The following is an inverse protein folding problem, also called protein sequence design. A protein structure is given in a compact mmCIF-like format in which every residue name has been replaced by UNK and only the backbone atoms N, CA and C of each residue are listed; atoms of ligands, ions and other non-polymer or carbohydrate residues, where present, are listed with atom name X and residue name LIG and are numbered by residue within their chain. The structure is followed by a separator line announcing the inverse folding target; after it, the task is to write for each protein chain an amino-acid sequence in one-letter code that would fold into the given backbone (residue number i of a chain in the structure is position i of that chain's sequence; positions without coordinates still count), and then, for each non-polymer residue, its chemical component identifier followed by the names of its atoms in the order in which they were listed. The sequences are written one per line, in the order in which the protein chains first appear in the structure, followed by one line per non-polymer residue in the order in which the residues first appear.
data_IF_059951303572
#
_entry.id   IF_059951303572
#
_cell.length_a   1.000
_cell.length_b   1.000
_cell.length_c   1.000
_cell.angle_alpha   90.00
_cell.angle_beta   90.00
_cell.angle_gamma   90.00
#
_symmetry.space_group_name_H-M   'P 1'
#
loop_
_entity.id
_entity.type
_entity.pdbx_description
1 polymer ?
#
# COMPACT_ATOMS: atom_id res chain seq x y z
N UNK A 1 -49.76 0.46 -10.79
CA UNK A 1 -48.74 0.01 -11.61
C UNK A 1 -47.55 1.29 -11.23
N UNK A 2 -46.61 0.21 -10.41
CA UNK A 2 -45.10 0.88 -9.17
C UNK A 2 -44.21 0.87 -11.16
N UNK A 3 -43.93 1.56 -11.30
CA UNK A 3 -42.76 2.76 -11.95
C UNK A 3 -41.20 2.57 -10.95
N UNK A 4 -40.53 1.60 -10.79
CA UNK A 4 -39.20 1.39 -10.96
C UNK A 4 -38.41 2.92 -11.29
N UNK A 5 -37.93 3.68 -10.69
CA UNK A 5 -37.09 4.62 -11.21
C UNK A 5 -35.63 3.60 -10.78
N UNK A 6 -35.27 3.12 -11.68
CA UNK A 6 -33.50 2.55 -12.57
C UNK A 6 -32.67 3.87 -12.18
N UNK A 7 -32.41 4.62 -11.39
CA UNK A 7 -31.26 5.57 -11.16
C UNK A 7 -29.82 4.64 -11.63
N UNK A 8 -29.68 4.99 -13.54
CA UNK A 8 -28.61 4.70 -13.88
C UNK A 8 -27.15 5.41 -13.48
N UNK A 9 -26.33 4.66 -12.59
CA UNK A 9 -25.12 5.31 -12.16
C UNK A 9 -23.91 5.13 -14.05
N UNK A 10 -24.29 6.64 -14.01
CA UNK A 10 -23.43 7.09 -14.79
C UNK A 10 -22.29 7.03 -14.64
N UNK A 11 -21.29 6.01 -15.24
CA UNK A 11 -19.94 5.66 -14.91
C UNK A 11 -19.09 6.89 -15.61
N UNK A 12 -18.32 7.31 -14.99
CA UNK A 12 -17.62 8.52 -15.22
C UNK A 12 -16.71 7.84 -15.41
N UNK A 13 -15.68 7.92 -16.89
CA UNK A 13 -14.46 6.83 -17.30
C UNK A 13 -13.45 7.65 -16.56
N UNK A 14 -12.32 7.66 -16.22
CA UNK A 14 -11.10 7.79 -15.59
C UNK A 14 -10.46 9.56 -16.55
N UNK A 15 -10.70 9.46 -17.48
CA UNK A 15 -10.80 10.32 -18.54
C UNK A 15 -11.55 11.62 -18.69
N UNK A 16 -12.77 11.36 -18.27
CA UNK A 16 -14.02 12.46 -18.15
C UNK A 16 -14.10 13.76 -17.99
N UNK A 17 -13.17 14.15 -18.58
CA UNK A 17 -12.59 15.89 -17.80
C UNK A 17 -11.20 16.27 -17.22
N UNK A 18 -10.77 15.44 -17.29
CA UNK A 18 -8.76 15.45 -16.40
C UNK A 18 -7.55 15.39 -17.76
N UNK A 19 -7.74 17.14 -18.29
CA UNK A 19 -6.83 16.74 -18.93
C UNK A 19 -5.27 16.44 -18.28
N UNK A 20 -4.54 14.99 -18.73
CA UNK A 20 -3.38 14.57 -18.64
C UNK A 20 -1.86 15.86 -18.87
N UNK A 21 -2.22 16.67 -19.66
CA UNK A 21 -1.43 17.38 -19.73
C UNK A 21 -1.53 19.00 -19.64
N UNK A 22 -2.68 19.25 -18.77
CA UNK A 22 -2.96 20.11 -17.78
C UNK A 22 -3.67 19.75 -16.20
N UNK A 23 -3.03 19.25 -15.40
CA UNK A 23 -3.41 18.90 -14.07
C UNK A 23 -3.32 19.58 -13.20
N UNK A 24 -2.03 20.31 -13.39
CA UNK A 24 -2.38 21.81 -12.27
C UNK A 24 -1.77 23.13 -13.45
N UNK A 25 -2.11 23.95 -11.81
CA UNK A 25 -2.25 25.39 -12.69
C UNK A 25 -1.26 26.38 -11.41
N UNK A 26 -0.34 27.10 -11.74
CA UNK A 26 0.74 27.97 -10.72
C UNK A 26 -0.14 28.92 -10.66
N UNK A 27 -0.68 29.19 -9.18
CA UNK A 27 -0.77 29.77 -8.59
C UNK A 27 0.64 31.28 -7.80
N UNK A 28 1.13 30.51 -7.27
CA UNK A 28 2.43 31.61 -7.37
C UNK A 28 3.99 31.56 -8.10
N UNK A 29 4.04 32.48 -8.96
CA UNK A 29 4.99 32.51 -10.17
C UNK A 29 6.69 32.11 -9.33
N UNK A 30 6.58 33.05 -8.46
CA UNK A 30 7.85 33.15 -7.29
C UNK A 30 8.61 31.94 -6.69
N UNK A 31 7.40 31.22 -5.85
CA UNK A 31 8.08 30.13 -5.32
C UNK A 31 7.34 28.78 -6.39
N UNK A 32 6.96 28.94 -7.41
CA UNK A 32 6.72 28.00 -8.48
C UNK A 32 5.65 27.06 -7.75
N UNK A 33 4.42 27.59 -6.74
CA UNK A 33 3.54 26.63 -6.36
C UNK A 33 2.22 26.52 -7.41
N UNK A 34 2.14 25.21 -7.54
CA UNK A 34 0.85 24.81 -8.47
C UNK A 34 0.15 24.35 -7.80
N UNK A 35 -1.49 24.03 -8.32
CA UNK A 35 -3.05 23.81 -7.75
C UNK A 35 -3.38 22.28 -8.84
N UNK A 36 -3.92 21.60 -8.10
CA UNK A 36 -4.65 21.07 -9.09
C UNK A 36 -6.17 21.38 -9.85
N UNK A 37 -6.11 21.32 -11.14
CA UNK A 37 -7.00 21.73 -11.97
C UNK A 37 -8.48 21.42 -11.40
N UNK A 38 -8.85 20.04 -10.34
CA UNK A 38 -9.93 19.71 -10.20
C UNK A 38 -10.72 20.84 -8.88
N UNK A 39 -9.71 21.45 -8.44
CA UNK A 39 -9.86 22.28 -6.95
C UNK A 39 -9.31 23.70 -7.25
N UNK A 40 -9.27 24.51 -8.32
CA UNK A 40 -8.90 25.60 -8.71
C UNK A 40 -9.41 26.65 -8.02
N UNK A 41 -10.59 26.21 -7.61
CA UNK A 41 -11.50 27.41 -7.19
C UNK A 41 -11.71 27.19 -5.20
N UNK A 42 -11.20 26.17 -4.99
CA UNK A 42 -11.51 26.02 -3.81
C UNK A 42 -9.82 26.48 -3.37
N UNK A 43 -9.99 27.39 -2.24
CA UNK A 43 -8.39 27.68 -1.16
C UNK A 43 -9.17 26.56 -0.03
N UNK A 44 -8.05 25.33 -0.13
CA UNK A 44 -7.70 24.42 0.15
C UNK A 44 -6.74 24.34 1.22
N UNK A 45 -6.45 25.55 1.60
CA UNK A 45 -5.27 26.29 2.12
C UNK A 45 -6.14 27.36 4.13
N UNK A 46 -7.39 27.63 3.73
CA UNK A 46 -7.94 28.60 4.86
C UNK A 46 -8.12 27.26 5.20
N UNK A 47 -7.39 27.03 6.49
CA UNK A 47 -7.17 25.80 7.98
C UNK A 47 -8.47 25.27 7.75
N UNK A 48 -9.82 25.41 7.53
CA UNK A 48 -10.92 24.39 7.87
C UNK A 48 -12.13 24.29 6.70
N UNK A 49 -11.75 24.19 5.64
CA UNK A 49 -12.45 23.67 4.36
C UNK A 49 -12.22 22.58 3.80
N UNK A 50 -12.74 21.43 3.95
CA UNK A 50 -13.44 20.32 3.67
C UNK A 50 -14.13 20.57 2.33
N UNK A 51 -14.61 19.54 1.29
CA UNK A 51 -14.50 19.99 0.40
C UNK A 51 -15.83 19.91 0.27
N UNK A 52 -16.42 19.35 1.76
CA UNK A 52 -17.97 19.48 2.15
C UNK A 52 -18.08 19.84 3.81
N UNK A 53 -18.75 21.08 3.85
CA UNK A 53 -19.36 21.71 4.70
C UNK A 53 -19.28 20.84 6.16
N UNK A 54 -20.33 20.21 6.20
CA UNK A 54 -20.25 18.92 7.17
C UNK A 54 -19.42 18.05 7.65
N UNK A 55 -18.34 17.81 7.06
CA UNK A 55 -17.49 16.95 6.87
C UNK A 55 -16.24 17.54 7.72
N UNK A 56 -16.23 17.37 9.12
CA UNK A 56 -14.86 18.47 9.82
C UNK A 56 -14.17 17.10 10.49
N UNK A 57 -14.39 15.90 10.71
CA UNK A 57 -13.72 14.59 10.82
C UNK A 57 -13.82 13.65 10.36
N UNK A 58 -13.12 13.02 10.51
CA UNK A 58 -12.69 11.15 9.77
C UNK A 58 -14.45 10.75 10.23
N UNK A 59 -14.85 10.69 11.58
CA UNK A 59 -16.30 9.99 11.97
C UNK A 59 -16.77 10.67 10.74
N UNK A 60 -17.15 12.22 10.28
CA UNK A 60 -18.08 12.67 9.84
C UNK A 60 -18.50 11.82 8.24
N UNK A 61 -17.31 11.42 7.58
CA UNK A 61 -17.51 10.65 6.38
C UNK A 61 -18.69 9.97 6.17
N UNK A 62 -18.68 8.98 7.06
CA UNK A 62 -19.60 7.94 6.73
C UNK A 62 -20.78 8.14 7.03
N UNK A 63 -21.28 9.33 7.77
CA UNK A 63 -22.76 10.06 7.48
C UNK A 63 -22.98 10.57 6.32
N UNK A 64 -22.10 11.63 5.33
CA UNK A 64 -21.83 12.11 4.61
C UNK A 64 -22.31 10.85 3.31
N UNK A 65 -21.57 9.95 3.37
CA UNK A 65 -21.50 8.98 2.51
C UNK A 65 -23.04 8.22 2.67
N UNK A 66 -23.46 8.24 3.91
CA UNK A 66 -24.75 7.47 3.69
C UNK A 66 -25.68 8.55 3.29
N UNK A 67 -25.61 9.94 3.64
CA UNK A 67 -26.78 10.84 3.13
C UNK A 67 -26.43 10.87 1.35
N UNK A 68 -25.66 11.01 0.86
CA UNK A 68 -25.47 10.82 -0.43
C UNK A 68 -25.51 9.79 -1.52
N UNK A 69 -25.30 8.77 -0.94
CA UNK A 69 -25.42 7.53 -1.45
C UNK A 69 -27.45 6.75 -1.30
N UNK A 70 -28.33 7.54 -0.34
CA UNK A 70 -29.26 7.30 -0.02
C UNK A 70 -29.41 6.18 0.77
N UNK A 71 -28.73 5.60 2.14
CA UNK A 71 -27.94 4.29 2.29
C UNK A 71 -27.11 3.22 1.21
N UNK A 72 -26.94 3.67 0.50
CA UNK A 72 -26.65 2.68 -0.89
C UNK A 72 -25.27 2.10 -0.43
N UNK A 73 -24.56 1.00 -0.91
CA UNK A 73 -23.62 -0.17 -1.21
C UNK A 73 -22.02 0.86 -0.29
N UNK A 74 -21.76 0.34 0.99
CA UNK A 74 -20.48 1.06 1.79
C UNK A 74 -19.37 0.00 1.61
N UNK A 75 -19.37 -1.15 2.12
CA UNK A 75 -18.09 -1.61 1.81
C UNK A 75 -18.47 -3.24 1.51
N UNK A 76 -17.77 -4.02 0.00
CA UNK A 76 -18.08 -4.98 -0.83
C UNK A 76 -17.03 -6.01 -0.10
N UNK A 77 -17.72 -7.06 -0.03
CA UNK A 77 -17.21 -8.45 0.25
C UNK A 77 -16.87 -8.72 -1.16
N UNK A 78 -15.06 -9.53 -1.42
CA UNK A 78 -15.51 -10.48 -2.55
C UNK A 78 -14.82 -11.71 -1.74
N UNK A 79 -15.83 -13.30 -2.18
CA UNK A 79 -15.29 -14.22 -2.04
C UNK A 79 -13.85 -14.42 -2.98
N UNK A 80 -12.91 -14.69 -2.12
CA UNK A 80 -11.51 -15.21 -3.00
C UNK A 80 -11.28 -16.45 -3.83
N UNK A 81 -12.27 -17.68 -3.00
CA UNK A 81 -12.40 -18.94 -3.44
C UNK A 81 -13.51 -18.76 -4.73
N UNK A 82 -14.12 -18.07 -5.29
CA UNK A 82 -15.09 -17.72 -5.77
C UNK A 82 -15.29 -16.52 -6.94
N UNK A 83 -14.59 -16.42 -7.84
CA UNK A 83 -13.76 -15.03 -8.43
C UNK A 83 -15.67 -15.06 -9.32
N UNK A 84 -16.11 -16.14 -9.71
CA UNK A 84 -17.59 -15.70 -10.27
C UNK A 84 -18.84 -15.48 -9.22
N UNK A 85 -18.81 -15.24 -8.22
CA UNK A 85 -19.54 -15.17 -6.85
C UNK A 85 -19.75 -13.41 -6.75
N UNK A 86 -20.97 -13.07 -7.00
CA UNK A 86 -21.16 -11.81 -7.38
C UNK A 86 -20.62 -10.74 -5.43
N UNK A 87 -20.38 -9.40 -5.70
CA UNK A 87 -20.08 -8.83 -4.24
C UNK A 87 -21.32 -8.57 -3.34
N UNK A 88 -20.81 -9.46 -2.01
CA UNK A 88 -22.12 -8.90 -1.29
C UNK A 88 -21.49 -7.55 -0.72
N UNK A 89 -22.82 -6.66 -0.63
CA UNK A 89 -22.23 -5.55 -0.48
C UNK A 89 -23.08 -5.07 1.43
N UNK A 90 -22.12 -4.36 2.63
CA UNK A 90 -22.86 -4.00 3.43
C UNK A 90 -23.46 -1.97 2.87
N UNK A 91 -24.93 -1.64 3.16
CA UNK A 91 -24.84 -0.57 3.19
C UNK A 91 -23.84 0.59 4.31
N UNK A 92 -24.19 1.44 3.79
CA UNK A 92 -23.54 2.67 4.93
C UNK A 92 -24.80 2.87 6.41
N UNK A 93 -26.11 2.52 6.55
CA UNK A 93 -25.83 2.08 8.01
C UNK A 93 -25.78 1.15 8.92
N UNK A 94 -25.71 -0.02 7.84
CA UNK A 94 -25.00 -1.35 8.20
C UNK A 94 -23.37 -1.57 9.38
N UNK A 95 -22.89 -0.42 8.05
CA UNK A 95 -21.54 -0.09 8.34
C UNK A 95 -21.43 0.72 10.04
N UNK A 96 -22.18 2.37 9.61
CA UNK A 96 -22.15 3.05 10.56
C UNK A 96 -22.73 2.78 11.91
N UNK A 97 -23.93 1.29 12.02
CA UNK A 97 -24.25 0.77 13.13
C UNK A 97 -23.18 0.04 14.00
N UNK A 98 -22.72 -0.78 13.25
CA UNK A 98 -21.04 -1.38 13.68
C UNK A 98 -20.14 -0.78 14.11
N UNK A 99 -20.04 0.33 13.33
CA UNK A 99 -18.61 0.70 14.04
C UNK A 99 -19.09 1.78 15.39
N UNK A 100 -20.19 1.71 15.38
CA UNK A 100 -21.16 2.86 17.12
C UNK A 100 -21.03 1.78 17.91
N UNK A 101 -21.41 0.53 17.78
CA UNK A 101 -21.42 -0.69 18.56
C UNK A 101 -20.00 -0.70 18.99
N UNK A 102 -18.97 -0.53 17.99
CA UNK A 102 -17.43 -0.87 18.13
C UNK A 102 -17.22 0.29 19.19
N UNK A 103 -17.02 1.47 19.13
CA UNK A 103 -17.08 2.96 19.43
C UNK A 103 -17.45 2.95 20.77
N UNK A 104 -18.39 2.79 20.85
CA UNK A 104 -19.45 2.51 22.54
C UNK A 104 -18.67 1.30 23.31
N UNK A 105 -18.33 0.54 22.51
CA UNK A 105 -17.61 -0.74 23.36
C UNK A 105 -16.27 -0.25 24.31
N UNK A 106 -15.75 0.09 23.14
CA UNK A 106 -13.98 0.72 23.64
C UNK A 106 -14.39 2.05 24.35
N UNK A 107 -15.39 2.86 24.32
CA UNK A 107 -15.40 3.71 25.53
C UNK A 107 -15.94 2.90 26.69
N UNK A 108 -16.93 1.66 27.03
CA UNK A 108 -17.55 1.65 28.28
C UNK A 108 -16.78 0.90 29.28
N UNK A 109 -15.97 -0.69 27.83
CA UNK A 109 -16.01 -1.43 28.60
C UNK A 109 -14.55 -1.38 28.90
N UNK A 110 -13.64 -0.92 27.65
CA UNK A 110 -11.92 -0.86 27.82
C UNK A 110 -11.82 0.49 28.48
N UNK A 111 -12.75 1.39 28.78
CA UNK A 111 -12.23 2.91 29.39
C UNK A 111 -11.40 3.70 28.37
N UNK A 112 -11.66 3.97 27.04
CA UNK A 112 -10.74 4.30 26.27
C UNK A 112 -11.25 5.75 26.46
N UNK A 113 -10.26 6.85 26.41
CA UNK A 113 -10.84 8.48 26.49
C UNK A 113 -10.73 8.91 25.50
N UNK A 114 -11.32 9.56 24.45
CA UNK A 114 -11.48 10.34 23.46
C UNK A 114 -10.26 11.10 22.96
N UNK A 115 -9.87 11.46 21.53
CA UNK A 115 -8.51 12.16 21.50
C UNK A 115 -7.28 12.18 22.35
N UNK A 116 -7.31 11.17 22.58
CA UNK A 116 -5.84 10.01 23.53
C UNK A 116 -6.00 8.99 23.76
N UNK A 117 -7.15 8.00 23.81
CA UNK A 117 -6.56 6.60 23.61
C UNK A 117 -6.02 6.20 22.12
N UNK A 118 -4.83 5.28 22.28
CA UNK A 118 -4.34 4.94 20.92
C UNK A 118 -5.33 3.25 20.56
N UNK A 119 -5.42 2.97 19.29
CA UNK A 119 -5.94 1.44 18.84
C UNK A 119 -4.73 0.94 18.38
N UNK A 120 -4.18 0.21 18.31
CA UNK A 120 -3.25 -0.08 17.10
C UNK A 120 -4.10 -1.55 16.19
N UNK A 121 -4.19 -1.37 15.06
CA UNK A 121 -4.67 -2.04 14.25
C UNK A 121 -3.85 -3.11 13.45
N UNK A 122 -3.38 -4.65 13.26
CA UNK A 122 -2.22 -5.37 12.32
C UNK A 122 -3.62 -6.31 11.91
N UNK A 123 -3.97 -6.17 11.00
CA UNK A 123 -4.76 -6.85 10.22
C UNK A 123 -4.67 -6.69 8.44
N UNK A 124 -5.16 -7.47 7.60
CA UNK A 124 -5.23 -7.71 6.00
C UNK A 124 -6.40 -6.64 5.98
N UNK A 125 -6.37 -6.36 4.53
CA UNK A 125 -7.63 -5.33 4.11
C UNK A 125 -8.61 -6.59 4.32
N UNK A 126 -10.02 -5.75 4.91
CA UNK A 126 -11.10 -6.51 5.56
C UNK A 126 -12.25 -5.40 5.94
N UNK A 127 -13.78 -6.21 5.47
CA UNK A 127 -14.74 -5.43 6.16
C UNK A 127 -14.80 -5.11 8.06
N UNK A 128 -13.86 -5.86 8.71
CA UNK A 128 -13.71 -5.62 10.09
C UNK A 128 -12.63 -4.56 10.57
N UNK A 129 -11.76 -4.68 9.61
CA UNK A 129 -10.42 -3.40 9.73
C UNK A 129 -11.34 -2.01 9.43
N UNK A 130 -12.02 -2.03 8.49
CA UNK A 130 -13.04 -1.12 8.35
C UNK A 130 -13.58 -0.25 9.19
N UNK A 131 -14.79 -1.39 10.01
CA UNK A 131 -15.38 -0.85 10.80
C UNK A 131 -14.71 -0.54 12.18
N UNK A 132 -13.45 -1.16 12.18
CA UNK A 132 -13.27 -0.94 13.67
C UNK A 132 -12.30 0.57 13.66
N UNK A 133 -12.16 0.95 12.59
CA UNK A 133 -11.19 2.44 12.23
C UNK A 133 -12.46 2.97 11.96
N UNK A 134 -13.44 2.99 11.14
CA UNK A 134 -14.63 3.71 11.83
C UNK A 134 -14.94 4.13 12.90
N UNK A 135 -15.41 2.94 13.75
CA UNK A 135 -15.76 2.89 15.29
C UNK A 135 -14.41 3.89 15.70
N UNK A 136 -13.47 4.06 15.58
CA UNK A 136 -12.69 4.74 16.50
C UNK A 136 -12.43 6.17 16.39
N UNK A 137 -12.78 6.41 14.96
CA UNK A 137 -13.28 7.68 14.20
C UNK A 137 -14.54 8.53 14.81
N UNK A 138 -15.19 7.44 14.51
CA UNK A 138 -16.27 8.46 15.53
C UNK A 138 -16.38 8.67 16.42
N UNK A 139 -15.45 7.65 17.71
CA UNK A 139 -15.28 8.39 18.84
C UNK A 139 -14.13 9.16 19.49
N UNK A 140 -13.15 9.18 18.41
CA UNK A 140 -11.89 10.34 18.69
C UNK A 140 -10.94 9.18 19.43
N UNK A 141 -11.42 7.91 18.80
CA UNK A 141 -9.81 6.89 19.38
C UNK A 141 -9.03 6.97 17.82
N UNK A 142 -7.19 7.30 18.28
CA UNK A 142 -6.43 7.44 17.43
C UNK A 142 -5.80 5.96 17.26
N UNK A 143 -6.14 5.86 15.52
CA UNK A 143 -5.77 4.64 15.14
C UNK A 143 -4.53 4.86 14.96
N UNK A 144 -3.98 3.48 15.19
CA UNK A 144 -2.44 3.08 14.97
C UNK A 144 -2.08 2.14 13.51
N UNK A 145 -1.90 2.31 12.65
CA UNK A 145 -1.80 1.11 11.47
C UNK A 145 -0.36 0.39 11.30
N UNK A 146 -0.87 -0.84 11.90
CA UNK A 146 0.43 -1.82 12.12
C UNK A 146 1.00 -2.56 10.74
N UNK A 147 2.10 -2.74 10.28
CA UNK A 147 1.81 -3.93 9.08
C UNK A 147 1.87 -4.95 9.58
N UNK A 148 1.16 -5.85 9.13
CA UNK A 148 1.04 -7.36 8.87
C UNK A 148 2.35 -8.31 8.77
N UNK A 149 3.45 -7.89 8.32
CA UNK A 149 4.80 -8.33 7.85
C UNK A 149 5.85 -7.97 9.23
N UNK A 150 5.27 -6.97 10.00
CA UNK A 150 6.41 -6.54 11.02
C UNK A 150 6.92 -8.05 12.15
N UNK A 151 8.36 -8.10 12.66
CA UNK A 151 8.52 -9.03 13.65
C UNK A 151 7.99 -8.53 14.65
N UNK A 152 7.96 -9.59 15.81
CA UNK A 152 7.48 -9.03 17.24
C UNK A 152 8.07 -8.19 17.80
N UNK A 153 9.57 -7.76 17.86
CA UNK A 153 10.36 -6.89 18.32
C UNK A 153 9.67 -5.54 17.64
N UNK A 154 9.20 -5.20 16.39
CA UNK A 154 8.70 -4.02 15.78
C UNK A 154 7.46 -4.17 16.07
N UNK A 155 6.88 -5.07 16.73
CA UNK A 155 5.27 -5.12 17.23
C UNK A 155 5.55 -4.31 18.29
N UNK A 156 6.04 -4.91 19.94
CA UNK A 156 6.30 -4.23 20.76
C UNK A 156 6.64 -3.07 20.67
N UNK A 157 7.80 -2.89 20.05
CA UNK A 157 8.28 -1.57 20.26
C UNK A 157 6.87 -0.37 19.53
N UNK A 158 6.45 -0.59 18.39
CA UNK A 158 5.58 0.35 18.21
C UNK A 158 4.32 0.59 18.88
N UNK A 159 4.02 -0.46 19.35
CA UNK A 159 2.75 -0.45 20.90
C UNK A 159 3.42 0.50 21.52
N UNK A 160 4.45 0.23 22.21
CA UNK A 160 5.03 0.81 23.32
C UNK A 160 5.30 2.53 23.01
N UNK A 161 5.79 2.62 21.97
CA UNK A 161 6.19 4.14 21.26
C UNK A 161 5.03 4.92 21.24
N UNK A 162 3.79 4.28 20.69
CA UNK A 162 2.73 5.05 20.60
C UNK A 162 1.75 5.03 21.40
N UNK A 163 2.06 4.48 22.89
CA UNK A 163 1.36 3.82 23.86
C UNK A 163 0.12 3.30 23.82
N UNK A 164 -0.03 2.50 23.02
CA UNK A 164 -0.95 1.93 22.38
C UNK A 164 -1.97 1.04 23.31
N UNK A 165 -3.08 1.02 23.83
CA UNK A 165 -3.54 0.90 24.36
C UNK A 165 -4.86 -0.72 24.28
N UNK A 166 -5.11 -0.80 23.14
CA UNK A 166 -5.97 -1.54 22.15
C UNK A 166 -5.12 -1.97 21.01
N UNK A 167 -4.81 -3.46 21.00
CA UNK A 167 -4.33 -4.08 19.97
C UNK A 167 -5.55 -5.23 19.27
N UNK A 168 -5.76 -4.58 18.27
CA UNK A 168 -6.33 -5.16 17.16
C UNK A 168 -5.59 -6.40 15.83
N UNK A 169 -5.84 -7.15 16.14
CA UNK A 169 -5.33 -8.41 15.10
C UNK A 169 -6.76 -9.16 14.05
N UNK A 170 -6.64 -9.48 12.80
CA UNK A 170 -7.24 -10.45 12.36
C UNK A 170 -7.68 -12.14 13.01
N UNK A 171 -6.32 -12.61 13.12
CA UNK A 171 -6.20 -13.97 13.87
C UNK A 171 -5.15 -13.92 14.81
N UNK A 172 -5.15 -14.77 15.83
CA UNK A 172 -4.26 -15.18 17.06
C UNK A 172 -2.67 -15.52 16.50
N UNK A 173 -3.10 -16.40 15.40
CA UNK A 173 -1.50 -16.97 14.56
C UNK A 173 -0.41 -15.57 14.83
N UNK A 174 -1.30 -14.60 14.38
CA UNK A 174 -0.11 -13.15 14.23
C UNK A 174 0.87 -12.95 15.24
N UNK A 175 -0.03 -13.27 16.94
CA UNK A 175 0.67 -12.83 18.12
C UNK A 175 1.11 -14.05 18.31
N UNK A 176 1.39 -15.32 18.03
CA UNK A 176 1.19 -16.62 19.09
C UNK A 176 2.75 -16.78 19.24
N UNK A 177 3.67 -16.21 18.16
CA UNK A 177 4.93 -16.29 18.93
C UNK A 177 5.88 -15.28 19.75
N UNK A 178 4.63 -14.77 20.71
CA UNK A 178 4.87 -13.49 21.59
C UNK A 178 3.72 -12.89 22.17
N UNK A 179 2.46 -13.67 22.37
CA UNK A 179 1.45 -13.40 23.07
C UNK A 179 1.85 -13.17 24.42
N UNK A 180 2.62 -14.18 25.50
CA UNK A 180 2.72 -13.90 26.54
C UNK A 180 2.96 -12.49 27.40
N UNK A 181 4.23 -11.88 26.01
CA UNK A 181 4.60 -10.32 26.23
C UNK A 181 3.60 -9.51 25.96
N UNK A 182 2.20 -10.15 25.32
CA UNK A 182 1.25 -9.06 25.57
C UNK A 182 0.50 -9.09 26.24
N UNK A 183 0.21 -10.58 27.19
CA UNK A 183 -0.67 -10.84 28.13
C UNK A 183 0.10 -9.89 28.99
N UNK A 184 1.47 -10.00 29.53
CA UNK A 184 2.04 -9.75 30.45
C UNK A 184 2.47 -7.96 30.70
N UNK A 185 2.00 -7.58 29.12
CA UNK A 185 1.86 -5.88 28.97
C UNK A 185 0.73 -5.36 29.57
N UNK A 186 0.77 -4.62 30.58
CA UNK A 186 -0.28 -3.50 31.86
C UNK A 186 -0.61 -2.48 30.83
N UNK A 187 -0.05 -2.22 29.78
CA UNK A 187 -0.26 -0.90 28.75
C UNK A 187 -1.86 -1.51 28.37
N UNK A 188 -1.13 -2.59 27.74
CA UNK A 188 -2.78 -3.59 26.58
C UNK A 188 -3.57 -3.86 27.31
N UNK A 189 -4.82 -3.06 27.75
CA UNK A 189 -5.92 -3.97 28.09
C UNK A 189 -6.74 -4.49 27.51
N UNK A 190 -6.23 -4.41 26.14
CA UNK A 190 -7.24 -6.09 25.51
C UNK A 190 -6.96 -6.23 23.65
N UNK A 191 -7.39 -7.30 23.47
CA UNK A 191 -6.31 -7.90 21.92
C UNK A 191 -8.19 -7.83 21.79
N UNK A 192 -8.90 -7.49 20.72
CA UNK A 192 -9.53 -7.81 19.80
C UNK A 192 -9.16 -8.48 18.49
N UNK A 193 -9.69 -9.82 18.55
CA UNK A 193 -9.52 -10.69 16.84
C UNK A 193 -10.63 -10.79 16.34
N UNK A 194 -10.31 -10.29 14.76
CA UNK A 194 -11.52 -10.15 14.01
C UNK A 194 -12.22 -11.52 13.41
N UNK A 195 -11.13 -12.83 13.70
CA UNK A 195 -11.44 -14.03 13.23
C UNK A 195 -12.43 -14.53 14.08
N UNK A 196 -12.97 -15.61 14.31
CA UNK A 196 -13.88 -16.33 15.23
C UNK A 196 -12.98 -16.78 16.13
N UNK A 197 -12.94 -16.60 17.43
CA UNK A 197 -12.50 -17.28 18.88
C UNK A 197 -12.88 -17.68 19.67
N UNK A 198 -12.55 -18.37 20.63
CA UNK A 198 -13.73 -18.87 21.75
C UNK A 198 -13.45 -17.70 22.84
N UNK A 199 -14.60 -16.95 23.44
CA UNK A 199 -14.62 -15.52 24.13
C UNK A 199 -14.11 -16.70 25.40
N UNK A 200 -12.86 -16.09 26.18
CA UNK A 200 -12.28 -16.47 27.77
C UNK A 200 -11.40 -17.56 27.44
N UNK A 201 -10.77 -17.22 25.96
CA UNK A 201 -9.54 -18.36 26.28
C UNK A 201 -8.55 -17.85 26.63
N UNK A 202 -8.12 -16.34 27.01
CA UNK A 202 -7.61 -15.62 28.02
C UNK A 202 -8.27 -14.13 28.28
N UNK A 203 -8.18 -13.21 29.43
CA UNK A 203 -9.10 -12.35 30.37
C UNK A 203 -9.02 -10.99 28.61
N UNK A 204 -7.83 -11.01 28.36
CA UNK A 204 -7.62 -10.20 27.92
C UNK A 204 -7.30 -10.08 26.13
N UNK A 205 -8.25 -11.34 25.78
CA UNK A 205 -8.79 -11.68 24.42
C UNK A 205 -10.23 -11.34 23.95
N UNK A 206 -10.64 -11.11 23.15
CA UNK A 206 -12.47 -10.52 23.11
C UNK A 206 -12.04 -10.68 21.53
N UNK A 207 -13.24 -11.67 20.75
CA UNK A 207 -13.79 -11.53 19.71
C UNK A 207 -14.56 -10.42 19.11
N UNK A 208 -13.81 -9.76 17.66
CA UNK A 208 -14.91 -8.41 17.43
C UNK A 208 -16.18 -8.88 16.88
N UNK A 209 -16.72 -10.64 16.81
CA UNK A 209 -17.72 -10.53 16.08
C UNK A 209 -18.71 -11.01 17.66
N UNK A 210 -18.22 -11.15 18.82
CA UNK A 210 -19.45 -10.82 20.23
C UNK A 210 -18.88 -9.81 20.48
N UNK A 211 -18.35 -8.81 20.29
CA UNK A 211 -18.61 -7.51 20.79
C UNK A 211 -20.14 -6.90 19.58
N UNK A 212 -19.85 -7.23 18.83
CA UNK A 212 -20.99 -7.08 17.33
C UNK A 212 -22.68 -7.61 18.07
N UNK A 213 -22.40 -8.94 18.73
CA UNK A 213 -23.15 -9.67 19.32
C UNK A 213 -23.58 -9.02 20.66
N UNK A 214 -23.02 -8.68 21.47
CA UNK A 214 -23.18 -8.15 22.90
C UNK A 214 -24.25 -6.98 22.56
N UNK A 215 -23.19 -5.57 22.02
CA UNK A 215 -23.39 -4.60 21.54
C UNK A 215 -25.09 -4.38 21.05
N UNK A 216 -26.10 -3.26 21.66
CA UNK A 216 -27.20 -3.38 20.96
C UNK A 216 -27.48 -1.90 20.97
N UNK A 217 -28.74 -1.23 20.65
CA UNK A 217 -28.93 -0.22 20.24
C UNK A 217 -28.92 1.13 21.60
N UNK A 218 -29.29 0.11 23.07
CA UNK A 218 -29.03 0.69 24.35
C UNK A 218 -28.01 0.92 25.03
N UNK A 219 -27.07 0.12 24.08
CA UNK A 219 -25.48 0.31 24.58
C UNK A 219 -24.40 1.44 23.77
N UNK A 220 -25.42 1.93 22.82
CA UNK A 220 -24.83 3.12 21.94
C UNK A 220 -24.47 4.33 22.76
N UNK A 221 -23.18 4.76 22.90
CA UNK A 221 -23.23 5.81 23.59
C UNK A 221 -23.46 7.31 22.55
N UNK A 222 -23.71 8.57 22.81
CA UNK A 222 -23.87 9.80 21.86
C UNK A 222 -22.79 9.90 21.33
N UNK A 223 -21.75 10.04 20.16
CA UNK A 223 -20.81 10.53 19.99
C UNK A 223 -19.96 11.62 20.98
N UNK A 224 -19.16 11.96 20.85
CA UNK A 224 -18.03 13.22 21.60
C UNK A 224 -18.03 13.99 20.69
N UNK A 225 -17.93 15.49 20.65
CA UNK A 225 -17.34 16.02 19.93
C UNK A 225 -16.39 16.37 20.36
N UNK A 226 -15.94 15.95 18.79
CA UNK A 226 -13.41 15.32 18.36
C UNK A 226 -13.73 17.13 18.03
N UNK A 227 -12.38 17.30 17.98
CA UNK A 227 -11.98 18.44 17.88
C UNK A 227 -11.13 18.07 16.37
N UNK A 228 -11.54 18.73 15.35
CA UNK A 228 -11.01 18.76 13.97
C UNK A 228 -9.87 18.64 13.83
N UNK A 229 -8.66 19.54 14.98
CA UNK A 229 -7.56 19.41 14.64
C UNK A 229 -6.84 18.54 15.87
N UNK A 230 -7.55 17.35 16.44
CA UNK A 230 -6.77 16.55 17.14
C UNK A 230 -6.42 15.35 16.31
N UNK A 231 -5.44 15.08 16.58
CA UNK A 231 -4.67 13.97 16.01
C UNK A 231 -5.76 12.47 16.15
N UNK A 232 -5.72 11.63 14.57
CA UNK A 232 -7.02 10.48 14.44
C UNK A 232 -5.95 9.25 13.86
N UNK A 233 -5.13 9.69 13.64
CA UNK A 233 -4.19 8.70 13.18
C UNK A 233 -2.80 8.17 13.75
N UNK A 234 -2.14 7.33 13.56
CA UNK A 234 -0.11 7.52 13.28
C UNK A 234 -0.42 6.38 12.44
N UNK A 235 -0.07 6.70 11.29
CA UNK A 235 0.56 6.57 10.01
C UNK A 235 2.72 5.46 10.34
N UNK A 236 2.39 4.81 10.69
CA UNK A 236 4.52 4.43 10.77
C UNK A 236 4.99 4.15 9.37
N UNK A 237 5.84 4.43 8.98
CA UNK A 237 6.33 4.69 8.06
C UNK A 237 7.69 4.38 8.05
N UNK A 238 9.01 3.99 7.30
CA UNK A 238 10.30 3.68 8.08
C UNK A 238 11.02 4.88 6.87
N UNK A 239 10.36 5.74 6.42
CA UNK A 239 11.34 6.78 5.52
C UNK A 239 11.02 8.25 5.81
N UNK A 240 9.39 8.52 6.65
CA UNK A 240 9.53 10.06 6.58
C UNK A 240 9.55 10.56 7.35
N UNK A 241 9.57 9.72 8.95
CA UNK A 241 9.57 10.48 10.13
C UNK A 241 10.75 9.85 11.20
N UNK A 242 11.89 9.59 10.19
CA UNK A 242 13.07 8.44 10.99
C UNK A 242 12.83 6.61 10.83
N UNK A 243 14.20 6.87 10.65
CA UNK A 243 14.47 5.10 9.91
C UNK A 243 14.40 4.25 12.19
N UNK A 244 14.16 3.31 11.57
CA UNK A 244 14.02 2.85 12.98
C UNK A 244 15.24 1.99 13.29
N UNK A 245 15.94 2.79 14.56
CA UNK A 245 17.11 2.56 14.57
C UNK A 245 18.31 3.49 14.40
N UNK A 246 17.98 4.23 13.21
CA UNK A 246 18.94 5.16 12.41
C UNK A 246 18.36 6.29 13.01
N UNK A 247 19.45 7.13 13.78
CA UNK A 247 18.92 8.61 14.37
C UNK A 247 19.84 9.54 12.95
N UNK A 248 21.04 9.02 12.39
CA UNK A 248 21.56 9.94 11.24
C UNK A 248 20.74 9.84 10.29
N UNK A 249 19.95 8.96 9.86
CA UNK A 249 19.25 9.10 8.43
C UNK A 249 17.60 10.02 9.02
N UNK A 250 17.82 9.89 10.20
CA UNK A 250 16.38 10.85 10.65
C UNK A 250 16.96 12.10 11.15
N UNK A 251 17.57 12.67 10.94
CA UNK A 251 18.34 13.95 11.08
C UNK A 251 18.46 14.56 9.35
N UNK A 252 19.17 13.21 8.74
CA UNK A 252 18.74 14.24 7.52
C UNK A 252 17.89 14.12 6.37
N UNK A 253 16.49 13.90 7.16
CA UNK A 253 14.97 13.40 6.69
C UNK A 253 14.43 15.28 6.33
N UNK A 254 14.55 15.91 7.30
CA UNK A 254 14.89 17.84 7.39
C UNK A 254 15.26 18.12 7.97
N UNK A 255 15.98 19.44 6.95
CA UNK A 255 17.57 19.89 6.59
C UNK A 255 17.42 21.00 7.86
N UNK A 256 18.64 21.62 8.43
CA UNK A 256 17.89 23.12 8.75
C UNK A 256 17.05 24.09 8.31
N UNK A 257 17.14 24.27 7.59
CA UNK A 257 16.65 25.02 6.41
C UNK A 257 14.67 24.69 6.83
N UNK A 258 14.21 23.48 7.37
CA UNK A 258 12.96 23.02 7.39
C UNK A 258 12.57 22.24 5.93
N UNK A 259 13.23 21.58 5.05
CA UNK A 259 12.60 21.29 3.69
C UNK A 259 12.85 20.15 4.29
N UNK A 260 12.08 18.84 3.78
CA UNK A 260 11.63 17.46 3.44
C UNK A 260 12.71 17.18 2.66
N UNK A 261 13.40 16.30 2.64
CA UNK A 261 13.90 15.53 1.63
C UNK A 261 13.09 14.25 1.05
N UNK A 262 12.19 14.63 0.40
CA UNK A 262 11.18 13.59 -0.37
C UNK A 262 11.95 11.95 -0.54
N UNK A 263 13.58 12.29 -1.34
CA UNK A 263 14.50 11.63 -1.55
C UNK A 263 13.68 10.97 -3.05
N UNK A 264 13.00 11.43 -3.67
CA UNK A 264 12.60 11.42 -5.01
C UNK A 264 13.17 11.92 -6.06
N UNK A 265 13.45 11.93 -6.90
CA UNK A 265 14.10 12.84 -7.95
C UNK A 265 13.10 12.65 -9.37
N UNK A 266 12.92 14.87 -10.05
CA UNK A 266 12.19 14.66 -10.54
C UNK A 266 12.57 15.96 -11.46
N UNK A 267 11.84 16.25 -12.50
CA UNK A 267 12.34 17.11 -13.32
C UNK A 267 10.99 18.41 -13.98
N UNK A 268 11.49 19.36 -13.77
CA UNK A 268 10.49 20.71 -13.79
C UNK A 268 10.49 20.49 -15.63
N UNK A 269 9.20 20.17 -16.50
CA UNK A 269 9.00 20.60 -17.67
C UNK A 269 8.61 22.02 -17.88
N UNK A 270 9.26 22.14 -19.69
CA UNK A 270 8.84 23.18 -20.11
C UNK A 270 7.79 23.96 -20.13
N UNK A 271 6.77 23.46 -19.34
CA UNK A 271 5.25 24.23 -18.82
C UNK A 271 5.37 24.03 -17.52
N UNK A 272 6.27 24.22 -16.89
CA UNK A 272 6.60 24.06 -15.16
C UNK A 272 5.68 23.10 -14.24
N UNK A 273 5.74 21.97 -14.98
CA UNK A 273 5.15 20.98 -14.36
C UNK A 273 6.53 20.11 -13.68
N UNK A 274 6.19 19.38 -12.54
CA UNK A 274 6.94 18.90 -11.90
C UNK A 274 6.96 16.95 -12.66
N UNK A 275 7.67 16.59 -13.19
CA UNK A 275 7.47 15.04 -13.59
C UNK A 275 9.04 14.59 -12.86
N UNK A 276 8.14 13.55 -12.15
CA UNK A 276 8.82 12.37 -11.40
C UNK A 276 9.73 11.29 -12.19
N UNK A 277 10.74 10.97 -11.70
CA UNK A 277 11.66 10.21 -12.15
C UNK A 277 12.02 9.17 -11.43
N UNK A 278 12.48 8.57 -10.50
CA UNK A 278 12.67 7.61 -9.48
C UNK A 278 12.95 8.24 -7.96
N UNK A 279 13.42 6.97 -7.72
CA UNK A 279 14.02 7.48 -5.91
C UNK A 279 15.35 7.67 -5.93
N UNK A 280 16.18 8.82 -5.47
CA UNK A 280 17.55 9.29 -5.55
C UNK A 280 18.54 7.43 -5.02
N UNK A 281 17.60 7.08 -3.99
CA UNK A 281 18.18 5.97 -3.51
C UNK A 281 18.66 5.10 -4.36
N UNK A 282 17.50 4.43 -5.59
CA UNK A 282 17.46 3.63 -6.48
C UNK A 282 18.36 4.02 -7.93
N UNK A 283 18.76 5.24 -8.41
CA UNK A 283 18.91 4.81 -9.34
C UNK A 283 20.50 4.67 -9.09
N UNK A 284 21.25 4.31 -9.98
CA UNK A 284 22.61 3.57 -10.46
C UNK A 284 23.54 4.71 -11.11
N UNK A 285 24.49 4.32 -11.45
CA UNK A 285 25.49 5.02 -12.39
C UNK A 285 26.64 3.82 -12.98
N UNK A 286 26.14 3.66 -14.57
CA UNK A 286 27.23 2.72 -15.30
C UNK A 286 28.20 3.71 -15.66
N UNK A 287 29.26 2.72 -16.39
CA UNK A 287 30.43 3.15 -16.10
C UNK A 287 31.28 3.97 -17.25
N UNK A 288 30.18 4.33 -18.16
CA UNK A 288 30.16 5.57 -19.07
C UNK A 288 30.08 6.95 -18.44
N UNK A 289 29.36 6.80 -17.01
CA UNK A 289 29.00 8.45 -17.00
C UNK A 289 27.41 8.41 -16.76
N UNK A 290 26.61 7.57 -17.22
CA UNK A 290 25.38 7.44 -17.32
C UNK A 290 24.43 6.89 -16.29
N UNK A 291 23.48 7.49 -15.53
CA UNK A 291 22.49 7.01 -15.07
C UNK A 291 21.28 6.44 -15.42
N UNK A 292 20.89 4.97 -14.64
CA UNK A 292 19.71 4.87 -14.64
C UNK A 292 18.91 4.69 -13.81
N UNK A 293 17.29 4.59 -14.43
CA UNK A 293 16.34 4.95 -13.40
C UNK A 293 15.51 3.35 -13.25
N UNK A 294 15.84 3.09 -12.70
CA UNK A 294 15.43 1.23 -12.54
C UNK A 294 13.76 1.00 -12.75
N UNK A 295 13.13 1.89 -11.50
CA UNK A 295 11.93 1.89 -11.62
C UNK A 295 11.53 2.34 -13.24
N UNK A 296 11.92 2.95 -13.81
CA UNK A 296 10.99 3.61 -15.32
C UNK A 296 11.21 2.53 -15.96
N UNK A 297 12.60 1.87 -16.03
CA UNK A 297 12.78 0.65 -17.27
C UNK A 297 11.54 -0.22 -16.62
N UNK A 298 11.62 -1.04 -15.12
CA UNK A 298 10.50 -2.00 -15.02
C UNK A 298 9.67 -1.64 -15.69
N UNK A 299 8.72 -0.38 -14.92
CA UNK A 299 7.71 -0.12 -15.54
C UNK A 299 7.24 -0.29 -17.04
N UNK A 300 8.13 0.27 -18.32
CA UNK A 300 8.13 -0.07 -19.77
C UNK A 300 8.04 -1.37 -19.87
N UNK A 301 9.21 -2.44 -19.11
CA UNK A 301 9.07 -3.74 -19.71
C UNK A 301 7.73 -4.80 -18.93
N UNK A 302 7.25 -3.80 -18.36
CA UNK A 302 6.07 -4.74 -17.71
C UNK A 302 4.73 -4.62 -18.79
N UNK A 303 4.96 -3.48 -19.65
CA UNK A 303 3.91 -3.86 -20.72
C UNK A 303 4.16 -5.51 -21.43
N UNK A 304 5.33 -6.29 -21.66
CA UNK A 304 5.21 -7.09 -21.95
C UNK A 304 4.27 -8.44 -21.22
N UNK A 305 2.95 -8.81 -22.10
CA UNK A 305 2.30 -10.00 -22.26
C UNK A 305 2.93 -11.26 -21.50
N UNK A 306 4.21 -11.65 -21.53
CA UNK A 306 5.45 -12.63 -20.99
C UNK A 306 5.82 -12.46 -19.40
N UNK A 307 5.51 -11.20 -19.38
CA UNK A 307 6.35 -11.05 -17.60
C UNK A 307 5.36 -10.43 -16.68
N UNK A 308 5.21 -11.03 -15.61
CA UNK A 308 4.27 -11.32 -14.59
C UNK A 308 5.66 -9.95 -13.48
N UNK A 309 6.51 -9.87 -13.51
CA UNK A 309 7.63 -9.24 -12.22
C UNK A 309 8.93 -9.20 -13.19
N UNK A 310 9.99 -8.07 -12.99
CA UNK A 310 10.75 -7.72 -13.58
C UNK A 310 11.29 -6.94 -12.34
N UNK A 311 12.85 -7.01 -12.12
CA UNK A 311 13.92 -6.81 -11.47
C UNK A 311 15.13 -6.51 -12.59
N UNK A 312 15.26 -4.80 -12.56
CA UNK A 312 16.35 -4.00 -13.45
C UNK A 312 17.34 -3.91 -12.35
N UNK A 313 18.95 -4.43 -13.10
CA UNK A 313 20.38 -3.70 -12.11
C UNK A 313 21.12 -3.98 -12.67
N UNK A 314 22.17 -3.15 -12.52
CA UNK A 314 23.38 -2.46 -13.12
C UNK A 314 24.24 -2.73 -12.07
N UNK A 315 25.64 -2.61 -13.16
CA UNK A 315 27.11 -2.65 -12.07
C UNK A 315 27.78 -1.32 -12.43
N UNK A 316 28.62 -0.31 -11.40
CA UNK A 316 29.46 0.69 -12.38
C UNK A 316 30.54 0.36 -12.78
N UNK A 317 30.52 -1.04 -13.54
CA UNK A 317 31.53 -1.56 -14.25
C UNK A 317 31.41 -1.72 -15.73
N UNK A 318 29.98 -1.69 -15.83
CA UNK A 318 29.21 -2.24 -17.44
C UNK A 318 28.71 -1.38 -17.67
N UNK A 319 28.29 -1.08 -19.12
CA UNK A 319 27.58 -0.47 -20.08
C UNK A 319 26.00 -0.50 -20.29
N UNK A 320 25.64 -1.60 -20.05
CA UNK A 320 24.40 -1.63 -19.99
C UNK A 320 23.80 -2.30 -18.95
N UNK A 321 22.35 -2.59 -18.34
CA UNK A 321 21.78 -3.25 -17.57
C UNK A 321 21.31 -4.59 -17.93
N UNK A 322 21.14 -5.74 -16.56
CA UNK A 322 20.67 -6.86 -16.96
C UNK A 322 19.29 -6.66 -15.99
N UNK A 323 18.04 -7.91 -16.32
CA UNK A 323 17.37 -8.20 -15.56
C UNK A 323 17.17 -10.16 -14.99
N UNK A 324 16.72 -9.59 -13.88
CA UNK A 324 15.72 -10.66 -13.30
C UNK A 324 14.62 -10.74 -13.72
N UNK A 325 14.14 -11.90 -14.83
CA UNK A 325 12.38 -11.62 -14.64
C UNK A 325 11.60 -12.70 -14.18
N UNK A 326 10.78 -12.56 -13.81
CA UNK A 326 9.43 -13.59 -12.95
C UNK A 326 8.39 -13.12 -14.78
N UNK A 327 8.44 -15.10 -15.59
CA UNK A 327 7.18 -14.89 -16.53
C UNK A 327 6.20 -15.03 -16.25
N UNK A 328 5.39 -14.92 -16.64
CA UNK A 328 3.70 -15.18 -16.28
C UNK A 328 3.40 -16.05 -16.79
N UNK A 329 2.92 -16.96 -15.79
CA UNK A 329 2.78 -18.55 -16.15
C UNK A 329 2.27 -19.20 -16.86
N UNK A 330 1.07 -18.79 -16.75
CA UNK A 330 0.09 -18.76 -17.44
C UNK A 330 -0.09 -18.35 -18.81
N UNK A 331 0.26 -17.14 -18.86
CA UNK A 331 0.20 -16.54 -20.52
C UNK A 331 1.64 -17.55 -21.19
N UNK A 332 2.62 -18.18 -20.68
CA UNK A 332 3.88 -18.70 -20.99
C UNK A 332 3.23 -20.34 -21.28
N UNK A 333 2.42 -20.71 -20.50
CA UNK A 333 1.74 -22.17 -20.58
C UNK A 333 0.86 -22.08 -21.90
N UNK A 334 0.32 -21.12 -22.62
CA UNK A 334 -0.56 -20.90 -23.66
C UNK A 334 0.03 -20.41 -24.36
N UNK A 335 0.78 -19.68 -24.70
CA UNK A 335 1.79 -19.33 -26.01
C UNK A 335 2.94 -19.93 -26.46
N UNK A 336 4.28 -20.53 -25.26
CA UNK A 336 4.86 -20.91 -25.93
C UNK A 336 4.89 -22.37 -25.72
N UNK A 337 4.31 -23.15 -24.98
CA UNK A 337 4.35 -24.81 -25.35
C UNK A 337 2.79 -25.22 -25.01
N UNK A 338 2.39 -26.25 -25.84
CA UNK A 338 1.57 -27.08 -26.50
C UNK A 338 1.63 -27.91 -25.64
N UNK A 339 2.79 -29.22 -25.04
CA UNK A 339 2.55 -29.81 -24.31
C UNK A 339 2.70 -29.97 -22.94
N UNK A 340 1.80 -30.17 -22.53
CA UNK A 340 1.65 -30.55 -20.61
C UNK A 340 3.03 -30.95 -19.76
N UNK A 341 3.81 -31.69 -20.16
CA UNK A 341 4.74 -32.26 -19.31
C UNK A 341 6.08 -31.34 -19.02
N UNK A 342 6.16 -30.16 -19.09
CA UNK A 342 7.24 -29.70 -18.24
C UNK A 342 6.65 -29.00 -17.25
N UNK A 343 7.48 -28.98 -15.87
CA UNK A 343 7.33 -28.16 -14.80
C UNK A 343 7.80 -26.49 -15.41
N UNK A 344 7.24 -25.69 -14.23
CA UNK A 344 7.33 -24.08 -14.81
C UNK A 344 9.08 -23.83 -14.65
N UNK A 345 9.70 -24.52 -13.55
CA UNK A 345 10.63 -24.48 -13.47
C UNK A 345 11.65 -24.85 -14.78
N UNK A 346 11.69 -25.98 -15.37
CA UNK A 346 11.89 -26.45 -16.34
C UNK A 346 11.98 -25.28 -17.66
N UNK A 347 10.56 -24.71 -17.47
CA UNK A 347 10.26 -23.44 -19.12
C UNK A 347 11.38 -22.63 -18.63
N UNK A 348 11.64 -22.17 -17.56
CA UNK A 348 12.05 -20.97 -16.90
C UNK A 348 13.65 -21.57 -17.26
N UNK A 349 14.53 -22.29 -17.76
CA UNK A 349 15.53 -22.86 -18.06
C UNK A 349 15.86 -23.03 -19.57
N UNK A 350 14.53 -22.68 -20.37
CA UNK A 350 14.73 -22.79 -21.64
C UNK A 350 15.37 -21.60 -22.65
N UNK A 351 16.48 -22.20 -23.48
CA UNK A 351 17.09 -21.11 -24.11
C UNK A 351 15.96 -20.16 -25.34
N UNK A 352 15.32 -20.72 -25.36
CA UNK A 352 14.24 -20.51 -26.34
C UNK A 352 13.40 -19.65 -25.73
N UNK A 353 12.47 -19.67 -24.80
CA UNK A 353 11.80 -18.88 -23.99
C UNK A 353 12.28 -17.86 -23.76
N UNK A 354 13.78 -17.96 -23.14
CA UNK A 354 14.62 -16.48 -22.84
C UNK A 354 14.84 -15.70 -24.32
N UNK A 355 15.25 -16.04 -24.99
CA UNK A 355 15.73 -15.47 -26.43
C UNK A 355 14.34 -15.34 -27.01
N UNK A 356 12.99 -15.18 -26.54
CA UNK A 356 11.84 -15.26 -27.57
C UNK A 356 11.21 -13.68 -26.21
N UNK A 357 11.55 -13.93 -25.28
CA UNK A 357 10.99 -12.57 -24.29
C UNK A 357 12.40 -11.63 -24.29
N UNK A 358 13.76 -11.60 -24.69
CA UNK A 358 14.48 -11.04 -25.25
C UNK A 358 14.06 -10.18 -26.06
N UNK A 359 13.97 -10.59 -27.20
CA UNK A 359 13.28 -9.98 -28.23
C UNK A 359 12.05 -9.21 -28.55
N UNK A 360 11.16 -9.70 -27.13
CA UNK A 360 9.79 -8.54 -26.86
C UNK A 360 10.74 -7.33 -26.15
N UNK A 361 11.43 -7.73 -25.39
CA UNK A 361 12.30 -6.68 -24.47
C UNK A 361 12.63 -5.39 -25.44
N UNK A 362 13.87 -5.87 -26.63
CA UNK A 362 14.14 -5.03 -27.53
C UNK A 362 12.72 -4.29 -28.30
N UNK A 363 11.76 -4.96 -28.59
CA UNK A 363 10.51 -4.47 -29.27
C UNK A 363 10.31 -3.21 -28.22
N UNK A 364 9.76 -3.57 -26.82
CA UNK A 364 9.83 -2.26 -25.87
C UNK A 364 10.67 -1.05 -25.54
N UNK A 365 11.93 -1.62 -25.64
CA UNK A 365 12.83 -0.43 -25.54
C UNK A 365 12.82 0.29 -26.84
N UNK A 366 12.79 -0.11 -28.42
CA UNK A 366 13.01 0.47 -29.34
C UNK A 366 11.47 1.29 -29.64
N UNK A 367 10.46 0.82 -28.88
CA UNK A 367 9.13 1.20 -29.48
C UNK A 367 9.46 2.61 -28.44
N UNK A 368 9.61 2.49 -26.78
CA UNK A 368 9.99 3.78 -25.51
C UNK A 368 10.85 4.60 -26.06
N UNK A 369 11.85 4.41 -27.08
CA UNK A 369 13.20 4.83 -27.75
C UNK A 369 14.34 5.05 -26.53
N UNK A 370 13.97 3.96 -25.73
CA UNK A 370 15.61 3.84 -25.40
C UNK A 370 16.95 4.08 -25.40
N UNK A 371 17.74 4.63 -24.75
CA UNK A 371 19.47 4.44 -25.30
C UNK A 371 20.01 3.11 -25.00
N UNK A 372 20.58 2.60 -25.80
CA UNK A 372 21.83 1.85 -25.55
C UNK A 372 21.91 0.94 -23.99
N UNK A 373 22.44 1.95 -23.75
CA UNK A 373 22.86 1.66 -22.02
C UNK A 373 21.70 1.64 -21.20
N UNK A 374 20.21 1.98 -21.56
CA UNK A 374 19.10 1.58 -20.78
C UNK A 374 18.08 0.28 -21.46
N UNK A 375 19.05 -0.40 -22.14
CA UNK A 375 18.33 -1.64 -22.51
C UNK A 375 19.05 -3.01 -21.74
N UNK A 376 18.04 -3.54 -21.62
CA UNK A 376 18.15 -4.88 -20.87
C UNK A 376 19.34 -5.95 -21.69
N UNK A 377 20.51 -6.28 -21.47
CA UNK A 377 21.63 -6.72 -22.68
C UNK A 377 21.38 -8.33 -22.11
N UNK A 378 21.01 -8.87 -20.83
CA UNK A 378 20.63 -10.47 -20.58
C UNK A 378 19.51 -10.09 -19.50
N UNK A 379 19.19 -11.15 -19.79
CA UNK A 379 18.03 -11.88 -18.62
C UNK A 379 17.92 -13.32 -18.07
N UNK A 380 17.69 -13.09 -16.39
CA UNK A 380 17.92 -14.41 -15.68
C UNK A 380 16.29 -14.75 -16.02
N UNK A 381 15.31 -16.28 -15.92
CA UNK A 381 13.85 -16.30 -15.61
C UNK A 381 14.14 -17.11 -14.79
N UNK A 382 13.42 -16.31 -13.80
CA UNK A 382 12.98 -16.98 -12.33
C UNK A 382 11.67 -17.16 -12.54
N UNK A 383 11.24 -18.30 -11.98
CA UNK A 383 10.32 -19.12 -11.95
C UNK A 383 9.24 -18.82 -10.28
N UNK A 384 9.78 -18.49 -9.16
CA UNK A 384 9.24 -18.10 -8.29
C UNK A 384 9.14 -16.43 -8.27
N UNK A 385 7.59 -16.29 -7.96
CA UNK A 385 7.16 -15.05 -8.00
C UNK A 385 7.49 -14.39 -6.66
N UNK A 386 8.14 -12.83 -6.90
CA UNK A 386 8.55 -11.98 -5.46
C UNK A 386 7.40 -11.72 -4.84
N UNK A 387 7.05 -12.15 -3.61
CA UNK A 387 6.81 -12.29 -2.33
C UNK A 387 6.70 -11.63 -1.28
N UNK A 388 5.73 -11.20 -0.48
CA UNK A 388 6.35 -10.78 0.93
C UNK A 388 6.24 -12.18 1.80
N UNK A 389 6.01 -12.85 1.57
CA UNK A 389 6.66 -14.56 1.94
C UNK A 389 8.55 -14.92 1.76
N UNK A 390 8.87 -14.44 0.52
CA UNK A 390 10.49 -14.51 0.16
C UNK A 390 11.23 -13.08 0.55
N UNK A 391 10.30 -12.07 1.15
CA UNK A 391 11.12 -10.97 0.98
C UNK A 391 11.74 -9.96 0.46
N UNK A 392 11.37 -10.78 -0.76
CA UNK A 392 11.38 -9.80 -2.06
C UNK A 392 10.52 -8.48 -2.45
N UNK A 393 9.15 -8.36 -2.06
CA UNK A 393 8.29 -7.31 -2.35
C UNK A 393 7.42 -6.75 -1.00
N UNK A 394 7.57 -5.78 -0.57
CA UNK A 394 6.89 -4.60 0.54
C UNK A 394 5.60 -5.28 0.73
N UNK A 395 4.63 -4.46 1.80
CA UNK A 395 3.27 -5.11 2.15
C UNK A 395 2.33 -4.00 0.69
N UNK A 396 3.30 -2.86 0.29
CA UNK A 396 2.77 -2.20 -0.83
C UNK A 396 2.87 -2.60 -2.40
N UNK A 397 3.57 -4.18 -1.98
CA UNK A 397 3.74 -4.35 -3.49
C UNK A 397 4.78 -4.05 -4.51
N UNK A 398 5.76 -3.42 -3.78
CA UNK A 398 6.86 -2.95 -4.21
C UNK A 398 8.25 -3.88 -3.56
N UNK A 399 8.93 -4.06 -5.19
CA UNK A 399 10.34 -4.51 -4.69
C UNK A 399 11.37 -3.96 -3.63
N UNK A 400 11.53 -4.77 -3.01
CA UNK A 400 12.73 -4.28 -1.71
C UNK A 400 13.91 -4.62 -2.79
N UNK A 401 14.35 -3.71 -3.33
CA UNK A 401 15.49 -3.28 -4.11
C UNK A 401 17.35 -4.11 -3.78
N UNK A 402 17.21 -3.77 -2.75
CA UNK A 402 18.93 -4.17 -1.52
C UNK A 402 18.45 -5.65 -1.26
N UNK A 403 17.10 -5.91 -1.12
CA UNK A 403 17.34 -7.67 -0.70
C UNK A 403 17.04 -8.42 -2.34
N UNK A 404 16.69 -7.90 -2.72
CA UNK A 404 16.70 -8.73 -4.22
C UNK A 404 17.90 -9.16 -4.95
N UNK A 405 18.46 -7.96 -4.77
CA UNK A 405 19.78 -7.69 -5.24
C UNK A 405 21.50 -8.75 -4.83
N UNK A 406 21.11 -8.45 -3.10
CA UNK A 406 21.68 -9.75 -2.48
C UNK A 406 21.29 -10.98 -2.35
N UNK A 407 20.29 -11.35 -2.68
CA UNK A 407 19.92 -12.50 -3.22
C UNK A 407 19.87 -13.00 -4.97
N UNK A 408 20.21 -11.99 -5.73
CA UNK A 408 20.23 -12.88 -6.87
C UNK A 408 21.47 -11.96 -7.61
N UNK A 409 22.68 -11.60 -6.38
CA UNK A 409 23.98 -10.85 -6.71
C UNK A 409 24.82 -11.91 -7.71
N UNK A 410 25.05 -13.30 -7.19
CA UNK A 410 25.54 -14.38 -8.13
C UNK A 410 24.92 -14.36 -9.51
N UNK A 411 23.44 -14.35 -9.92
CA UNK A 411 23.35 -14.14 -11.28
C UNK A 411 23.66 -13.46 -11.89
N UNK A 412 23.00 -12.17 -11.19
CA UNK A 412 23.62 -10.82 -12.12
C UNK A 412 24.97 -10.83 -12.43
N UNK A 413 25.85 -11.41 -11.67
CA UNK A 413 27.15 -11.06 -11.89
C UNK A 413 27.55 -12.16 -13.17
N UNK A 414 26.40 -13.22 -13.46
CA UNK A 414 26.86 -14.27 -14.12
C UNK A 414 26.41 -13.44 -15.50
N UNK A 415 24.94 -12.88 -15.26
CA UNK A 415 24.77 -12.55 -16.74
C UNK A 415 25.56 -11.20 -17.38
N UNK A 416 26.57 -10.73 -16.97
CA UNK A 416 27.66 -10.12 -17.40
C UNK A 416 28.84 -10.41 -17.59
N UNK A 417 29.16 -12.08 -17.21
CA UNK A 417 30.70 -12.68 -17.53
C UNK A 417 30.24 -13.44 -18.70
N UNK A 418 28.59 -13.34 -19.28
CA UNK A 418 29.03 -13.99 -20.55
C UNK A 418 29.33 -13.33 -21.80
N UNK A 419 29.86 -12.84 -21.68
CA UNK A 419 30.32 -11.59 -23.08
C UNK A 419 32.10 -12.30 -23.13
N UNK A 420 32.54 -12.38 -22.17
CA UNK A 420 33.96 -12.42 -21.79
C UNK A 420 34.41 -14.10 -22.71
N UNK A 421 33.56 -15.19 -22.81
CA UNK A 421 33.57 -16.36 -23.66
C UNK A 421 33.60 -16.06 -24.86
N UNK A 422 33.46 -14.98 -25.92
CA UNK A 422 33.60 -15.04 -27.12
C UNK A 422 34.35 -13.98 -27.92
N UNK A 423 35.39 -13.67 -27.11
CA UNK A 423 36.54 -12.84 -27.68
C UNK A 423 37.80 -13.27 -27.97
#
# INVERSE_FOLDING_TARGET
MSTKTHTSFTRLKYDDGIDVNNQTVEIDPVEHIRRCTLYKDIDIWSYYKSIYPNVRTLGDVLDHGQTLSKDGPCIGLVQSENKAEPIRWLSYSTVSERARYIGSYLWTETKLVPMNSKVAIMSVNRPEYAIMGYGCYMYGFIVVGLFTSYDPRRVMDSLRRTQSEILVVDNLARIRSFEKQLFENDQIKEIIVMDEVQDGEHSKIRSFSSILKTMNKANIRPRPTIDPNSISTFLLTSGTTGYYDDAIKTRETIDEAGWLHTGDVGEWTANGTLRLIDRSKHIFKLNQGEYIAPEHLEDIYLHSRWISQIFIDGCSTEATVVAIVVPDEEYVRKNFILTETKTFEELCKSGELKQLMMIDLLRLAKKNKLKHFETVSNIYLHHEPFSQQNDLITTTFKTRRVVARQRFQTIINSLYNVNEKQK
#
